data_IF_116974372267
#
_entry.id   IF_116974372267
#
_cell.length_a   1.000
_cell.length_b   1.000
_cell.length_c   1.000
_cell.angle_alpha   90.00
_cell.angle_beta   90.00
_cell.angle_gamma   90.00
#
_symmetry.space_group_name_H-M   'P 1'
#
loop_
_entity.id
_entity.type
_entity.pdbx_description
1 polymer ?
#
# COMPACT_ATOMS: atom_id res chain seq x y z
N UNK A 1 -25.59 -75.68 0.64
CA UNK A 1 -25.81 -74.70 0.14
C UNK A 1 -27.81 -74.26 -0.33
N UNK A 2 -28.06 -73.39 0.11
CA UNK A 2 -29.24 -72.98 -0.18
C UNK A 2 -30.45 -73.47 0.82
N UNK A 3 -31.53 -72.65 1.04
CA UNK A 3 -33.34 -73.02 1.58
C UNK A 3 -33.06 -73.01 2.86
N UNK A 4 -33.83 -71.76 3.30
CA UNK A 4 -35.23 -72.11 3.96
C UNK A 4 -35.80 -71.04 4.16
N UNK A 5 -37.13 -70.91 3.70
CA UNK A 5 -38.25 -69.81 3.82
C UNK A 5 -39.25 -70.28 5.10
N UNK A 6 -39.90 -69.55 5.60
CA UNK A 6 -41.22 -69.27 5.65
C UNK A 6 -41.63 -68.08 6.93
N UNK A 7 -42.08 -66.95 6.57
CA UNK A 7 -43.43 -66.77 7.32
C UNK A 7 -43.50 -65.26 7.82
N UNK A 8 -44.71 -64.99 6.52
CA UNK A 8 -45.92 -63.70 6.98
C UNK A 8 -46.65 -63.87 8.13
N UNK A 9 -46.96 -63.26 8.81
CA UNK A 9 -48.03 -62.20 9.54
C UNK A 9 -48.34 -61.05 10.07
N UNK A 10 -49.34 -59.86 9.61
CA UNK A 10 -49.51 -58.69 10.63
C UNK A 10 -49.97 -57.42 9.60
N UNK A 11 -50.81 -57.24 8.97
CA UNK A 11 -51.54 -56.08 8.98
C UNK A 11 -51.53 -55.30 10.17
N UNK A 12 -51.30 -53.92 9.87
CA UNK A 12 -51.21 -53.22 10.81
C UNK A 12 -51.95 -52.00 9.83
N UNK A 13 -52.78 -51.32 10.24
CA UNK A 13 -54.01 -50.30 9.52
C UNK A 13 -52.83 -48.80 9.76
N UNK A 14 -53.23 -47.84 8.72
CA UNK A 14 -52.29 -46.52 8.85
C UNK A 14 -52.75 -45.46 10.01
N UNK A 15 -51.96 -45.27 10.84
CA UNK A 15 -52.32 -43.74 11.27
C UNK A 15 -51.99 -42.91 10.50
N UNK A 16 -53.02 -42.08 10.57
CA UNK A 16 -52.93 -40.78 9.74
C UNK A 16 -51.96 -39.86 11.10
N UNK A 17 -50.80 -39.49 10.69
CA UNK A 17 -49.57 -38.61 11.03
C UNK A 17 -50.01 -37.02 10.64
N UNK A 18 -50.77 -36.37 11.19
CA UNK A 18 -51.02 -34.92 10.87
C UNK A 18 -49.59 -34.27 11.29
N UNK A 19 -49.35 -33.58 9.90
CA UNK A 19 -47.64 -32.92 10.35
C UNK A 19 -48.29 -31.31 10.04
N UNK A 20 -48.10 -31.09 11.32
CA UNK A 20 -48.08 -29.34 11.72
C UNK A 20 -46.95 -28.66 10.38
N UNK A 21 -47.64 -27.79 9.53
CA UNK A 21 -46.64 -26.95 8.43
C UNK A 21 -46.54 -25.82 9.16
N UNK A 22 -45.09 -26.31 9.70
CA UNK A 22 -44.22 -24.81 10.55
C UNK A 22 -43.65 -24.14 9.23
N UNK A 23 -44.52 -23.14 8.88
CA UNK A 23 -44.05 -22.08 8.23
C UNK A 23 -43.00 -20.85 8.90
N UNK A 24 -41.89 -21.51 8.80
CA UNK A 24 -40.89 -20.80 9.20
C UNK A 24 -40.56 -19.38 8.70
N UNK A 25 -41.19 -18.70 8.81
CA UNK A 25 -40.59 -17.19 8.15
C UNK A 25 -39.56 -16.80 8.37
N UNK A 26 -38.51 -17.27 7.69
CA UNK A 26 -36.95 -16.57 8.03
C UNK A 26 -37.37 -15.03 7.57
N UNK A 27 -37.54 -14.04 8.55
CA UNK A 27 -36.61 -13.03 8.24
C UNK A 27 -35.56 -12.76 8.19
N UNK A 28 -34.67 -12.72 7.03
CA UNK A 28 -33.47 -12.81 6.86
C UNK A 28 -33.37 -11.17 7.11
N UNK A 29 -33.00 -11.09 8.70
CA UNK A 29 -32.64 -9.65 8.50
C UNK A 29 -31.18 -9.37 7.74
N UNK A 30 -31.24 -8.24 6.66
CA UNK A 30 -30.04 -7.95 6.23
C UNK A 30 -29.05 -7.36 6.94
N UNK A 31 -27.78 -8.05 7.61
CA UNK A 31 -26.79 -7.35 8.25
C UNK A 31 -26.30 -6.51 6.90
N UNK A 32 -26.43 -5.47 7.15
CA UNK A 32 -26.32 -4.60 6.48
C UNK A 32 -24.45 -4.59 6.38
N UNK A 33 -23.71 -5.02 6.30
CA UNK A 33 -22.17 -4.73 6.20
C UNK A 33 -21.76 -3.35 6.22
N UNK A 34 -22.10 -2.90 7.18
CA UNK A 34 -21.43 -0.73 6.87
C UNK A 34 -19.74 -1.45 7.35
N UNK A 35 -19.06 -1.83 6.46
CA UNK A 35 -17.67 -1.18 6.46
C UNK A 35 -16.99 -0.56 4.97
N UNK A 36 -18.34 0.60 4.83
CA UNK A 36 -17.42 1.40 3.62
C UNK A 36 -16.03 1.46 4.20
N UNK A 37 -14.85 0.34 3.51
CA UNK A 37 -13.65 0.69 3.86
C UNK A 37 -13.17 2.49 3.39
N UNK A 38 -13.18 3.14 3.85
CA UNK A 38 -12.73 4.76 3.29
C UNK A 38 -11.26 4.65 3.40
N UNK A 39 -10.93 5.01 2.16
CA UNK A 39 -9.14 4.73 1.62
C UNK A 39 -8.75 5.28 2.77
N UNK A 40 -7.59 5.00 3.64
CA UNK A 40 -6.51 5.59 4.12
C UNK A 40 -6.38 6.98 4.22
N UNK A 41 -6.68 8.01 5.16
CA UNK A 41 -6.01 9.05 4.86
C UNK A 41 -5.00 9.05 5.93
N UNK A 42 -3.83 10.21 5.25
CA UNK A 42 -3.41 10.65 5.97
C UNK A 42 -3.72 11.85 7.08
N UNK A 43 -3.64 11.97 8.53
CA UNK A 43 -3.86 13.29 8.87
C UNK A 43 -2.83 14.35 8.83
N UNK A 44 -3.91 15.98 8.77
CA UNK A 44 -3.26 16.60 8.06
C UNK A 44 -2.39 17.71 8.82
N UNK A 45 -2.00 17.67 9.77
CA UNK A 45 -0.97 17.77 10.84
C UNK A 45 0.97 17.28 10.57
N UNK A 46 0.46 16.11 9.65
CA UNK A 46 1.77 15.50 8.84
C UNK A 46 2.33 16.86 8.01
N UNK A 47 1.49 17.06 7.62
CA UNK A 47 1.94 18.26 6.39
C UNK A 47 2.98 19.27 7.03
N UNK A 48 2.79 20.15 8.32
CA UNK A 48 2.62 21.00 8.70
C UNK A 48 4.14 20.55 9.00
N UNK A 49 4.47 19.38 9.54
CA UNK A 49 5.42 18.63 10.30
C UNK A 49 6.73 18.28 9.08
N UNK A 50 5.87 17.77 7.75
CA UNK A 50 7.28 17.81 6.58
C UNK A 50 8.01 19.22 6.34
N UNK A 51 7.03 20.16 6.47
CA UNK A 51 7.53 21.38 5.74
C UNK A 51 8.31 22.12 7.35
N UNK A 52 8.52 21.73 8.60
CA UNK A 52 8.83 22.57 9.45
C UNK A 52 10.32 21.42 9.23
N UNK A 53 10.64 20.55 9.20
CA UNK A 53 11.62 19.44 9.67
C UNK A 53 12.23 18.71 8.40
N UNK A 54 11.78 18.85 7.30
CA UNK A 54 12.24 18.18 5.91
C UNK A 54 11.98 19.39 4.39
N UNK A 55 11.37 20.41 5.14
CA UNK A 55 11.45 21.21 3.97
C UNK A 55 10.23 21.11 2.79
N UNK A 56 10.29 22.15 1.58
CA UNK A 56 9.35 21.58 0.67
C UNK A 56 9.33 20.34 -0.54
N UNK A 57 8.58 19.92 -0.98
CA UNK A 57 8.51 18.96 -1.98
C UNK A 57 8.04 17.86 -1.44
N UNK A 58 7.84 17.30 -0.28
CA UNK A 58 6.69 16.58 0.06
C UNK A 58 5.31 16.71 0.76
N UNK A 59 4.84 16.08 -0.80
CA UNK A 59 3.09 16.55 -0.64
C UNK A 59 2.47 15.30 0.14
N UNK A 60 1.80 15.75 1.08
CA UNK A 60 0.63 14.37 1.40
C UNK A 60 -0.52 14.17 0.56
N UNK A 61 -0.80 14.70 -0.53
CA UNK A 61 -1.51 13.79 -1.44
C UNK A 61 -0.48 12.74 -1.97
N UNK A 62 0.48 12.90 -2.21
CA UNK A 62 1.08 12.03 -2.60
C UNK A 62 1.54 10.59 -1.73
N UNK A 63 0.92 10.81 -0.76
CA UNK A 63 1.49 9.80 0.32
C UNK A 63 1.30 8.35 -0.06
N UNK A 64 2.63 7.43 -0.18
CA UNK A 64 2.10 6.27 -0.98
C UNK A 64 1.79 4.73 0.49
N UNK A 65 1.79 5.61 1.67
CA UNK A 65 1.38 4.79 2.62
C UNK A 65 0.53 5.92 3.65
N UNK A 66 -0.67 6.72 3.68
CA UNK A 66 -0.99 7.62 4.50
C UNK A 66 -1.43 7.25 5.90
N UNK A 67 -1.53 5.96 6.23
CA UNK A 67 -1.88 5.58 7.14
C UNK A 67 -1.34 4.17 7.55
N UNK A 68 -0.77 3.72 7.12
CA UNK A 68 -0.05 2.23 7.50
C UNK A 68 -0.04 1.66 8.95
N UNK A 69 -1.36 0.78 9.17
CA UNK A 69 -0.99 0.08 10.36
C UNK A 69 0.23 -0.61 10.56
N UNK A 70 1.12 -0.56 12.05
CA UNK A 70 1.73 -0.93 12.24
C UNK A 70 1.31 -2.70 12.69
N UNK A 71 2.07 -3.74 12.64
CA UNK A 71 1.42 -5.30 12.38
C UNK A 71 2.15 -5.49 13.87
N UNK A 72 1.43 -6.33 14.56
CA UNK A 72 2.67 -6.81 15.79
C UNK A 72 3.87 -7.98 14.92
N UNK A 73 3.75 -8.73 14.23
CA UNK A 73 5.07 -9.25 13.16
C UNK A 73 5.63 -8.48 12.52
N UNK A 74 6.11 -7.15 12.84
CA UNK A 74 6.83 -6.16 12.37
C UNK A 74 7.90 -5.91 13.62
N UNK A 75 7.72 -6.11 14.84
CA UNK A 75 8.10 -6.18 16.02
C UNK A 75 9.35 -7.01 16.02
N UNK A 76 10.34 -6.60 16.31
CA UNK A 76 11.59 -7.43 16.56
C UNK A 76 12.01 -7.64 18.05
N UNK A 77 12.72 -8.92 18.62
CA UNK A 77 12.75 -9.19 19.93
C UNK A 77 13.48 -7.73 21.23
N UNK A 78 13.58 -6.46 20.20
CA UNK A 78 14.04 -5.74 20.80
C UNK A 78 12.92 -4.06 20.72
N UNK A 79 11.49 -5.02 20.69
CA UNK A 79 10.42 -4.28 20.79
C UNK A 79 10.24 -2.97 20.24
N UNK A 80 10.59 -2.82 19.08
CA UNK A 80 10.44 -1.80 18.34
C UNK A 80 10.40 -2.51 16.54
N UNK A 81 9.60 -2.03 15.71
CA UNK A 81 10.10 -2.62 14.27
C UNK A 81 11.00 -2.45 13.41
N UNK A 82 11.26 -3.81 13.19
CA UNK A 82 12.39 -4.16 12.91
C UNK A 82 12.94 -3.46 11.64
N UNK A 83 14.63 -3.12 11.73
CA UNK A 83 14.72 -2.36 10.55
C UNK A 83 14.12 -2.55 9.17
N UNK A 84 13.96 -3.78 8.41
CA UNK A 84 14.12 -4.46 7.01
C UNK A 84 12.28 -3.75 6.69
N UNK A 85 11.61 -3.88 8.08
CA UNK A 85 10.48 -3.32 7.67
C UNK A 85 10.08 -1.89 7.12
N UNK A 86 10.97 -0.88 7.53
CA UNK A 86 11.36 0.27 6.91
C UNK A 86 11.27 0.09 4.90
N UNK A 87 12.14 -0.50 5.29
CA UNK A 87 12.80 -0.29 3.20
C UNK A 87 11.44 -1.00 2.44
N UNK A 88 10.29 -1.79 3.35
CA UNK A 88 9.71 -2.59 2.94
C UNK A 88 8.32 -1.70 2.37
N UNK A 89 8.07 -0.93 3.39
CA UNK A 89 7.38 0.35 3.42
C UNK A 89 7.60 1.15 2.54
N UNK A 90 8.96 2.06 2.43
CA UNK A 90 9.58 2.55 1.69
C UNK A 90 9.37 2.07 0.07
N UNK A 91 9.37 0.61 -0.38
CA UNK A 91 9.03 0.19 -1.63
C UNK A 91 7.79 0.38 -2.04
N UNK A 92 6.63 -0.01 -1.26
CA UNK A 92 5.30 0.10 -1.23
C UNK A 92 5.00 1.20 -1.17
N UNK A 93 5.00 2.68 -0.90
CA UNK A 93 4.75 3.75 -0.57
C UNK A 93 5.56 4.58 -2.01
N UNK A 94 6.29 4.10 -2.36
CA UNK A 94 7.02 4.33 -3.82
C UNK A 94 5.94 3.79 -5.27
N UNK A 95 5.99 2.43 -4.86
CA UNK A 95 4.79 1.90 -6.09
C UNK A 95 3.82 2.39 -5.68
N UNK A 96 2.98 2.74 -4.36
CA UNK A 96 1.87 3.46 -4.41
C UNK A 96 1.59 4.99 -5.02
N UNK A 97 2.64 5.48 -4.85
CA UNK A 97 2.80 7.23 -4.92
C UNK A 97 2.83 7.11 -6.79
N UNK A 98 3.73 6.03 -7.63
CA UNK A 98 3.74 5.74 -8.77
C UNK A 98 2.35 5.44 -9.56
N UNK A 99 1.80 4.73 -8.72
CA UNK A 99 0.51 4.29 -9.11
C UNK A 99 -0.32 5.40 -9.26
N UNK A 100 -0.32 6.47 -8.46
CA UNK A 100 -1.30 7.57 -8.08
C UNK A 100 -1.10 8.53 -9.32
N UNK A 101 0.48 8.69 -9.90
CA UNK A 101 0.67 9.58 -10.67
C UNK A 101 0.33 9.39 -12.06
N UNK A 102 0.14 7.88 -12.49
CA UNK A 102 -0.82 7.60 -13.89
C UNK A 102 -0.11 6.82 -14.94
N UNK A 103 -0.96 6.27 -15.42
CA UNK A 103 -0.43 5.12 -16.72
C UNK A 103 0.94 5.56 -17.33
N UNK A 104 1.33 7.04 -17.39
CA UNK A 104 2.32 7.02 -18.53
C UNK A 104 3.76 6.54 -17.19
N UNK A 105 3.67 6.60 -15.77
CA UNK A 105 4.88 6.25 -15.03
C UNK A 105 4.68 4.78 -15.11
N UNK A 106 3.11 3.58 -14.94
CA UNK A 106 2.79 2.34 -14.86
C UNK A 106 3.57 2.04 -16.33
N UNK A 107 3.41 2.44 -17.71
CA UNK A 107 3.92 1.91 -18.69
C UNK A 107 5.81 1.90 -18.64
N UNK A 108 6.26 3.22 -17.62
CA UNK A 108 7.82 3.13 -17.30
C UNK A 108 8.15 2.09 -16.57
N UNK A 109 6.80 1.58 -15.42
CA UNK A 109 7.51 0.10 -14.41
C UNK A 109 7.40 -0.94 -15.06
N UNK A 110 6.72 -1.23 -16.20
CA UNK A 110 6.00 -2.63 -16.91
C UNK A 110 7.28 -3.04 -17.46
N UNK A 111 8.60 -2.59 -17.47
CA UNK A 111 9.51 -3.24 -18.07
C UNK A 111 9.67 -3.84 -19.37
N UNK A 112 8.83 -3.82 -20.00
CA UNK A 112 8.49 -3.94 -21.69
C UNK A 112 9.55 -2.91 -22.85
N UNK A 113 10.53 -2.21 -22.15
CA UNK A 113 11.41 -1.50 -22.87
C UNK A 113 12.44 -0.26 -22.13
N UNK A 114 12.10 0.44 -21.67
CA UNK A 114 13.20 0.86 -20.34
C UNK A 114 12.15 0.78 -19.42
N UNK A 115 12.99 0.64 -17.86
CA UNK A 115 12.34 0.57 -16.81
C UNK A 115 13.37 0.89 -15.52
N UNK A 116 12.70 1.51 -14.89
CA UNK A 116 13.19 1.87 -13.60
C UNK A 116 14.04 0.49 -12.64
N UNK A 117 15.01 0.72 -12.59
CA UNK A 117 15.92 0.00 -11.64
C UNK A 117 16.43 0.54 -10.06
N UNK A 118 16.56 0.19 -9.30
CA UNK A 118 16.49 0.57 -7.65
C UNK A 118 18.40 0.58 -8.07
N UNK A 119 19.05 1.45 -7.88
CA UNK A 119 20.47 0.85 -8.28
C UNK A 119 21.32 1.41 -6.73
N UNK A 120 20.83 2.02 -5.86
CA UNK A 120 21.54 2.30 -4.45
C UNK A 120 20.24 2.90 -3.82
N UNK A 121 20.35 2.16 -2.43
CA UNK A 121 19.67 3.26 -1.30
C UNK A 121 20.57 3.61 0.02
N UNK A 122 20.25 4.60 0.64
CA UNK A 122 20.59 5.38 1.73
C UNK A 122 19.48 5.64 2.68
N UNK A 123 19.71 4.93 3.95
CA UNK A 123 18.53 4.65 4.78
C UNK A 123 18.91 5.34 6.30
N UNK A 124 18.26 5.94 6.81
CA UNK A 124 18.80 6.66 8.37
C UNK A 124 17.49 6.11 9.19
N UNK A 125 17.70 5.45 10.12
CA UNK A 125 16.50 4.87 11.03
C UNK A 125 16.52 6.32 12.43
N UNK A 126 15.79 6.99 12.76
CA UNK A 126 15.98 8.33 13.88
C UNK A 126 15.37 8.26 14.78
N UNK A 127 14.14 7.89 14.66
CA UNK A 127 13.19 7.24 15.68
C UNK A 127 12.58 5.68 15.83
N UNK A 128 12.13 5.16 16.74
CA UNK A 128 11.92 3.73 16.99
C UNK A 128 10.73 3.82 17.34
N UNK A 129 9.42 3.13 16.13
CA UNK A 129 8.21 2.57 16.36
C UNK A 129 8.25 1.61 16.62
N UNK A 130 7.08 1.81 17.62
CA UNK A 130 6.32 0.21 18.84
C UNK A 130 4.90 -0.10 18.21
N UNK A 131 4.46 -1.55 18.10
CA UNK A 131 3.19 -1.67 17.87
C UNK A 131 2.50 -1.48 19.23
N UNK A 132 1.06 -0.77 19.11
CA UNK A 132 0.52 -0.50 17.43
C UNK A 132 0.62 1.25 17.24
N UNK A 133 1.18 1.17 16.33
CA UNK A 133 0.69 2.55 15.88
C UNK A 133 0.42 2.43 13.98
N UNK A 134 0.39 3.90 13.70
CA UNK A 134 0.39 4.03 12.13
C UNK A 134 1.53 5.01 11.56
N UNK A 135 1.52 4.59 10.23
CA UNK A 135 3.15 5.21 9.79
C UNK A 135 2.48 6.23 8.39
N UNK A 136 2.80 7.20 7.99
CA UNK A 136 3.03 7.94 6.58
C UNK A 136 3.93 7.49 6.02
N UNK A 137 3.90 7.06 4.80
CA UNK A 137 5.33 7.46 4.45
C UNK A 137 5.08 8.24 3.10
N UNK A 138 5.67 9.01 2.63
CA UNK A 138 6.03 9.54 1.47
C UNK A 138 6.89 10.02 1.46
N UNK A 139 7.29 10.33 -0.35
CA UNK A 139 8.90 10.85 -1.59
C UNK A 139 8.79 12.42 -2.13
N UNK A 140 9.38 12.74 -2.38
CA UNK A 140 9.48 13.48 -3.33
C UNK A 140 10.54 13.22 -4.30
N UNK A 141 11.03 14.10 -5.48
CA UNK A 141 12.11 13.83 -6.60
C UNK A 141 12.86 14.72 -5.99
N UNK A 142 13.82 14.35 -6.38
CA UNK A 142 14.99 15.73 -5.54
C UNK A 142 15.81 15.79 -6.40
N UNK A 143 16.58 15.13 -7.43
CA UNK A 143 17.51 15.07 -8.79
C UNK A 143 16.78 14.16 -9.57
N UNK A 144 17.13 15.26 -10.87
CA UNK A 144 16.99 14.15 -12.36
C UNK A 144 17.97 14.44 -13.18
N UNK A 145 18.96 13.32 -13.72
CA UNK A 145 20.13 13.62 -14.47
C UNK A 145 19.46 12.79 -15.57
N UNK A 146 20.60 12.68 -16.15
CA UNK A 146 20.83 11.84 -17.57
C UNK A 146 20.46 10.59 -17.15
N UNK A 147 20.89 9.66 -16.60
CA UNK A 147 20.16 8.20 -16.71
C UNK A 147 19.38 7.62 -15.51
N UNK A 148 19.25 8.56 -14.34
CA UNK A 148 18.80 8.03 -13.35
C UNK A 148 18.34 9.89 -12.51
N UNK A 149 17.29 9.07 -11.79
CA UNK A 149 16.93 10.21 -10.70
C UNK A 149 16.94 9.95 -9.40
N UNK A 150 16.92 10.56 -8.28
CA UNK A 150 16.91 10.27 -6.97
C UNK A 150 15.67 10.51 -6.09
N UNK A 151 15.18 9.60 -5.50
CA UNK A 151 13.53 10.48 -4.33
C UNK A 151 14.12 10.16 -3.40
N UNK A 152 14.02 10.97 -2.47
CA UNK A 152 13.91 10.90 -0.49
C UNK A 152 12.46 10.93 -0.33
N UNK A 153 12.80 9.99 0.42
CA UNK A 153 11.13 9.51 1.48
C UNK A 153 11.64 9.98 2.71
N UNK A 154 10.52 9.60 3.60
CA UNK A 154 10.55 9.89 5.01
C UNK A 154 9.11 8.93 5.50
N UNK A 155 9.35 8.38 6.94
CA UNK A 155 8.49 7.67 7.72
C UNK A 155 8.09 8.75 9.07
N UNK A 156 6.91 8.75 8.89
CA UNK A 156 6.76 9.65 10.19
C UNK A 156 5.89 8.69 11.46
N UNK A 157 5.88 8.82 12.20
CA UNK A 157 5.13 8.00 13.24
C UNK A 157 4.13 8.72 13.88
N UNK A 158 2.78 8.27 13.91
CA UNK A 158 1.61 9.02 13.90
C UNK A 158 1.34 9.05 15.45
N UNK A 159 1.98 8.35 16.83
CA UNK A 159 1.76 8.54 17.96
C UNK A 159 3.28 9.23 18.30
N UNK A 160 4.10 9.03 18.07
CA UNK A 160 5.40 9.78 17.83
C UNK A 160 5.47 11.05 17.56
N UNK A 161 4.50 11.28 16.45
CA UNK A 161 4.72 12.65 15.81
C UNK A 161 5.93 13.30 15.51
N UNK A 162 6.74 12.20 14.87
CA UNK A 162 8.44 13.06 14.31
C UNK A 162 8.80 11.89 13.14
N UNK A 163 9.27 12.57 12.43
CA UNK A 163 10.75 11.52 11.13
C UNK A 163 11.15 10.92 11.78
N UNK A 164 10.74 9.23 11.69
CA UNK A 164 11.34 8.08 12.24
C UNK A 164 12.70 7.54 11.39
N UNK A 165 12.06 7.86 9.90
CA UNK A 165 13.24 7.44 9.19
C UNK A 165 13.34 8.48 7.87
N UNK A 166 14.56 8.15 7.20
CA UNK A 166 14.78 9.21 5.58
C UNK A 166 15.65 7.83 4.89
N UNK A 167 14.95 8.25 3.89
CA UNK A 167 16.01 7.45 2.46
C UNK A 167 16.15 8.06 1.46
N UNK A 168 17.57 7.79 0.99
CA UNK A 168 17.76 8.61 -0.91
C UNK A 168 17.77 6.87 -1.48
N UNK A 169 17.26 7.32 -2.68
CA UNK A 169 17.39 6.20 -3.37
C UNK A 169 17.45 6.81 -5.01
N UNK A 170 18.50 6.19 -4.99
CA UNK A 170 18.79 6.49 -6.80
C UNK A 170 18.25 5.29 -7.37
N UNK A 171 17.34 6.01 -8.42
CA UNK A 171 16.81 4.98 -9.43
C UNK A 171 17.61 5.09 -10.96
N UNK A 172 17.98 4.12 -11.54
CA UNK A 172 18.18 4.14 -13.00
C UNK A 172 17.70 3.91 -14.10
N UNK A 173 17.53 4.40 -15.17
CA UNK A 173 16.97 3.32 -16.41
C UNK A 173 18.16 2.34 -16.86
N UNK A 174 17.15 1.34 -17.21
CA UNK A 174 17.61 0.28 -18.05
C UNK A 174 17.13 -0.27 -19.11
N UNK A 175 17.44 -0.09 -20.64
CA UNK A 175 16.70 -0.86 -21.21
C UNK A 175 17.11 -2.48 -21.59
N UNK A 176 16.32 -3.19 -21.64
CA UNK A 176 15.51 -4.31 -21.54
C UNK A 176 15.42 -4.88 -23.16
N UNK A 177 15.58 -4.07 -24.37
CA UNK A 177 15.78 -4.48 -25.88
C UNK A 177 17.38 -4.68 -26.14
N UNK A 178 18.17 -4.42 -25.45
CA UNK A 178 19.71 -4.18 -25.11
C UNK A 178 20.31 -5.11 -24.35
N UNK A 179 19.59 -5.60 -23.86
CA UNK A 179 20.09 -6.46 -22.87
C UNK A 179 20.20 -6.05 -21.35
N UNK A 180 19.49 -5.55 -20.97
CA UNK A 180 19.27 -4.90 -19.72
C UNK A 180 20.72 -4.09 -19.38
N UNK A 181 20.98 -3.19 -20.01
CA UNK A 181 22.03 -2.09 -20.38
C UNK A 181 21.49 -0.36 -19.41
N UNK A 182 21.83 -0.13 -18.82
CA UNK A 182 21.57 1.55 -18.50
C UNK A 182 21.50 2.22 -19.82
N UNK A 183 20.72 3.10 -20.05
CA UNK A 183 20.47 4.58 -20.64
C UNK A 183 19.92 5.09 -20.27
N UNK A 184 20.08 6.79 -20.73
CA UNK A 184 18.82 7.64 -20.60
C UNK A 184 17.96 7.48 -19.96
N UNK A 185 17.10 8.48 -19.51
CA UNK A 185 15.64 8.32 -19.04
C UNK A 185 15.10 8.88 -20.61
N UNK A 186 13.82 8.13 -21.10
CA UNK A 186 13.29 9.03 -21.93
C UNK A 186 12.36 10.17 -22.11
N UNK A 187 12.82 10.66 -23.36
CA UNK A 187 12.60 12.42 -22.75
C UNK A 187 11.13 12.37 -22.48
N UNK A 188 9.96 11.57 -22.84
CA UNK A 188 8.85 11.63 -21.97
C UNK A 188 8.56 11.25 -20.93
N UNK A 189 9.52 10.10 -20.29
CA UNK A 189 9.35 10.38 -18.92
C UNK A 189 10.03 11.00 -18.30
N UNK A 190 11.37 12.06 -18.70
CA UNK A 190 11.88 13.06 -18.13
C UNK A 190 10.94 13.75 -17.64
N UNK A 191 10.02 14.35 -18.98
CA UNK A 191 8.89 15.94 -18.74
C UNK A 191 8.35 15.40 -17.92
N UNK A 192 7.64 14.23 -17.75
CA UNK A 192 6.66 13.84 -16.71
C UNK A 192 7.16 13.88 -14.99
N UNK A 193 8.78 13.01 -15.32
CA UNK A 193 9.06 13.74 -13.66
C UNK A 193 9.57 14.95 -13.50
N UNK A 194 9.78 15.52 -14.67
CA UNK A 194 10.28 17.07 -14.30
C UNK A 194 8.83 18.09 -13.76
N UNK A 195 7.90 17.78 -14.61
CA UNK A 195 6.24 17.74 -14.15
C UNK A 195 6.10 17.51 -12.94
N UNK A 196 6.39 16.51 -12.21
CA UNK A 196 5.85 15.83 -11.03
C UNK A 196 6.49 16.68 -9.91
N UNK A 197 7.87 17.12 -10.26
CA UNK A 197 8.92 17.52 -9.40
C UNK A 197 8.67 19.11 -9.35
N UNK A 198 8.00 19.71 -10.19
CA UNK A 198 7.47 21.25 -10.78
C UNK A 198 6.49 20.97 -9.16
N UNK A 199 5.43 20.44 -9.62
CA UNK A 199 4.10 20.01 -8.87
C UNK A 199 4.40 20.39 -6.95
N UNK A 200 5.87 19.07 -7.18
CA UNK A 200 6.04 19.09 -5.43
C UNK A 200 6.41 20.06 -5.00
N UNK A 201 7.55 20.81 -5.83
CA UNK A 201 8.23 22.32 -5.41
C UNK A 201 7.02 24.15 -5.47
N UNK A 202 5.74 23.76 -5.79
CA UNK A 202 4.84 24.45 -5.97
C UNK A 202 3.61 24.49 -4.95
N UNK A 203 3.63 23.04 -4.49
CA UNK A 203 2.69 22.70 -3.52
C UNK A 203 2.84 23.73 -2.30
N UNK A 204 2.25 25.01 -2.52
CA UNK A 204 1.37 25.63 -2.05
C UNK A 204 0.09 26.44 -3.11
N UNK A 205 -0.95 26.87 -2.44
CA UNK A 205 -2.12 27.00 -3.42
C UNK A 205 -3.24 25.74 -3.76
N UNK A 206 -3.55 25.00 -2.32
CA UNK A 206 -4.95 24.85 -2.19
C UNK A 206 -5.32 25.02 -1.32
N UNK A 207 -5.72 25.74 -0.32
CA UNK A 207 -6.19 25.47 0.88
C UNK A 207 -7.52 26.98 1.20
N UNK A 208 -8.25 26.91 0.09
CA UNK A 208 -9.73 27.53 0.29
C UNK A 208 -10.27 27.55 -0.81
N UNK A 209 -10.85 26.67 -0.78
CA UNK A 209 -12.92 27.26 -1.23
C UNK A 209 -13.98 25.79 -1.35
#
# INVERSE_FOLDING_TARGET
MFRHAIRSIGLVTPVRVITPTLRASLVLGAVRSQSSHAKPQAPDWIQNLLDEHEGKGYLLADAGLPSQGVSWGEIDSFQHVNNKVYLAWFETARVNMFLKWGTDFQRFMSGQSVAPVMRSVNLAWRYPIKFPDQVTVVHKIDQILDDRFILKGVVIGHKSKKVCARIEEVIVAVDYTKGATKCSIPDDMREFLEQKKREQGAGEYDAQI
#
